data_IF_094171143833
#
_entry.id   IF_094171143833
#
_cell.length_a   1.000
_cell.length_b   1.000
_cell.length_c   1.000
_cell.angle_alpha   90.00
_cell.angle_beta   90.00
_cell.angle_gamma   90.00
#
_symmetry.space_group_name_H-M   'P 1'
#
loop_
_entity.id
_entity.type
_entity.pdbx_description
1 polymer ?
#
# COMPACT_ATOMS: atom_id res chain seq x y z
N UNK A 1 10.02 -14.42 -9.51
CA UNK A 1 9.92 -13.61 -10.23
C UNK A 1 9.91 -12.26 -9.45
N UNK A 2 11.12 -11.53 -9.36
CA UNK A 2 11.44 -10.03 -8.83
C UNK A 2 11.08 -9.00 -9.76
N UNK A 3 10.14 -8.24 -8.45
CA UNK A 3 9.21 -7.08 -8.63
C UNK A 3 10.10 -6.03 -9.17
N UNK A 4 9.56 -5.80 -10.98
CA UNK A 4 10.83 -5.14 -11.64
C UNK A 4 11.05 -3.48 -11.30
N UNK A 5 11.64 -2.74 -11.08
CA UNK A 5 12.11 -1.87 -10.48
C UNK A 5 11.25 -0.84 -11.82
N UNK A 6 10.33 -0.30 -11.55
CA UNK A 6 9.83 0.61 -12.64
C UNK A 6 10.12 1.93 -12.56
N UNK A 7 10.68 2.59 -13.72
CA UNK A 7 11.57 3.91 -13.62
C UNK A 7 10.37 5.02 -12.91
N UNK A 8 10.73 4.79 -11.67
CA UNK A 8 10.34 5.57 -10.22
C UNK A 8 10.96 7.53 -11.56
N UNK A 9 9.78 7.88 -11.16
CA UNK A 9 10.39 9.83 -11.50
C UNK A 9 11.16 9.98 -9.93
N UNK A 10 11.83 11.39 -10.09
CA UNK A 10 12.41 11.57 -8.93
C UNK A 10 11.64 12.00 -7.69
N UNK A 11 11.22 10.96 -7.16
CA UNK A 11 9.80 10.91 -6.27
C UNK A 11 10.96 10.25 -4.72
N UNK A 12 10.38 10.91 -4.24
CA UNK A 12 10.61 10.86 -2.46
C UNK A 12 9.77 9.75 -2.05
N UNK A 13 9.16 8.69 -3.28
CA UNK A 13 8.47 7.45 -2.82
C UNK A 13 8.63 7.02 -3.25
N UNK A 14 9.19 5.52 -2.82
CA UNK A 14 9.36 4.28 -2.80
C UNK A 14 8.05 3.58 -3.29
N UNK A 15 7.15 2.81 -4.15
CA UNK A 15 5.74 2.01 -4.00
C UNK A 15 6.18 1.02 -4.61
N UNK A 16 5.66 0.02 -4.43
CA UNK A 16 5.58 -1.55 -4.74
C UNK A 16 4.28 -1.78 -4.72
N UNK A 17 3.51 -2.56 -5.46
CA UNK A 17 2.24 -3.05 -5.94
C UNK A 17 2.70 -4.60 -6.32
N UNK A 18 1.95 -5.76 -5.59
CA UNK A 18 1.94 -6.99 -5.75
C UNK A 18 0.85 -7.39 -7.00
N UNK A 19 0.90 -8.71 -7.61
CA UNK A 19 0.17 -9.58 -8.27
C UNK A 19 -1.48 -9.25 -8.08
N UNK A 20 -1.51 -9.45 -6.69
CA UNK A 20 -2.98 -9.12 -6.29
C UNK A 20 -3.54 -7.81 -5.69
N UNK A 21 -3.23 -7.04 -6.14
CA UNK A 21 -3.49 -5.57 -6.41
C UNK A 21 -2.76 -4.50 -4.93
N UNK A 22 -2.01 -5.50 -3.72
CA UNK A 22 -1.96 -4.98 -2.58
C UNK A 22 -0.61 -4.36 -2.58
N UNK A 23 -0.25 -3.02 -1.83
CA UNK A 23 0.49 -1.63 -2.00
C UNK A 23 1.15 -1.50 -1.01
N UNK A 24 2.53 -1.43 -1.19
CA UNK A 24 3.53 -1.03 0.10
C UNK A 24 4.06 -0.11 -0.59
N UNK A 25 4.36 1.52 0.63
CA UNK A 25 4.65 2.82 -0.04
C UNK A 25 5.77 2.88 1.20
N UNK A 26 7.29 3.30 0.88
CA UNK A 26 8.29 3.93 2.08
C UNK A 26 8.27 5.37 1.29
N UNK A 27 8.21 6.36 2.23
CA UNK A 27 8.88 7.61 2.21
C UNK A 27 9.45 8.28 3.21
N UNK A 28 10.24 9.31 2.99
CA UNK A 28 11.26 9.87 3.82
C UNK A 28 9.35 11.18 4.60
N UNK A 29 9.47 11.47 6.01
CA UNK A 29 8.44 11.95 5.99
C UNK A 29 9.32 13.79 5.82
N UNK A 30 7.91 14.61 5.61
CA UNK A 30 8.57 16.23 5.58
C UNK A 30 8.55 17.25 6.66
N UNK A 31 8.51 16.54 8.08
CA UNK A 31 8.35 17.09 9.09
C UNK A 31 9.20 16.62 10.50
N UNK A 32 9.39 15.46 9.86
CA UNK A 32 10.57 15.08 10.87
C UNK A 32 11.60 14.12 10.54
N UNK A 33 12.80 13.62 11.67
CA UNK A 33 13.34 12.74 10.39
C UNK A 33 13.25 11.51 10.83
N UNK A 34 11.70 10.55 9.89
CA UNK A 34 11.00 9.39 9.90
C UNK A 34 11.25 9.11 8.93
N UNK A 35 10.63 7.55 8.34
CA UNK A 35 10.44 7.02 7.14
C UNK A 35 9.43 6.74 7.43
N UNK A 36 8.05 6.95 6.74
CA UNK A 36 7.02 6.50 6.85
C UNK A 36 6.70 5.56 5.77
N UNK A 37 5.86 4.31 6.39
CA UNK A 37 5.87 2.89 5.43
C UNK A 37 4.61 2.88 5.59
N UNK A 38 3.54 2.57 4.69
CA UNK A 38 2.20 2.51 4.51
C UNK A 38 2.10 0.90 3.98
N UNK A 39 0.96 0.19 4.31
CA UNK A 39 -0.02 -0.75 4.01
C UNK A 39 -0.86 -0.69 3.59
N UNK A 40 -1.31 -0.99 2.18
CA UNK A 40 -2.65 -1.15 1.93
C UNK A 40 -3.29 -2.60 1.66
N UNK A 41 -3.58 -3.40 1.86
CA UNK A 41 -4.10 -5.06 1.46
C UNK A 41 -5.37 -4.51 0.74
N UNK A 42 -4.95 -6.10 -0.13
CA UNK A 42 -6.55 -6.41 -1.20
C UNK A 42 -6.70 -7.55 -1.29
N UNK A 43 -7.98 -7.78 -1.01
CA UNK A 43 -8.28 -9.05 -1.05
C UNK A 43 -9.94 -9.11 -1.70
N UNK A 44 -10.54 -10.21 -2.30
CA UNK A 44 -11.61 -10.64 -2.43
C UNK A 44 -12.28 -10.54 -1.41
N UNK A 45 -13.34 -9.61 -1.15
CA UNK A 45 -14.90 -9.81 -0.08
C UNK A 45 -15.20 -11.66 0.04
N UNK A 46 -14.97 -11.97 0.76
CA UNK A 46 -15.48 -13.44 0.57
C UNK A 46 -16.80 -13.20 2.03
N UNK A 47 -17.02 -12.50 2.76
CA UNK A 47 -17.83 -11.86 3.97
C UNK A 47 -19.21 -11.99 3.57
N UNK A 48 -20.50 -12.77 4.01
CA UNK A 48 -21.56 -12.66 4.09
C UNK A 48 -22.50 -10.89 4.37
N UNK A 49 -21.42 -10.40 5.10
CA UNK A 49 -21.82 -9.33 5.51
C UNK A 49 -21.24 -7.90 4.26
N UNK A 50 -21.75 -6.48 4.71
CA UNK A 50 -21.50 -5.74 3.84
C UNK A 50 -20.22 -5.37 4.08
N UNK A 51 -19.12 -4.69 3.01
CA UNK A 51 -17.90 -4.04 4.07
C UNK A 51 -18.27 -2.72 4.75
N UNK A 52 -19.53 -2.17 4.78
CA UNK A 52 -19.81 -0.82 5.76
C UNK A 52 -20.43 -1.13 7.09
N UNK A 53 -20.99 -2.96 7.10
CA UNK A 53 -21.20 -3.36 8.48
C UNK A 53 -19.85 -3.82 9.12
N UNK A 54 -18.92 -4.32 8.35
CA UNK A 54 -17.95 -4.94 9.43
C UNK A 54 -16.79 -3.99 9.36
N UNK A 55 -16.77 -2.65 8.97
CA UNK A 55 -16.23 -1.63 9.32
C UNK A 55 -16.62 -0.59 10.15
N UNK A 56 -18.22 -0.83 10.36
CA UNK A 56 -18.97 -0.12 11.79
C UNK A 56 -18.72 -1.18 12.94
N UNK A 57 -18.37 -2.19 12.93
CA UNK A 57 -18.21 -2.77 14.43
C UNK A 57 -17.12 -2.78 14.98
#
# INVERSE_FOLDING_TARGET
>A
EVLRALPQAASNVMQFVTQEGSRVTVRPSGTEPKIKCYASVSASWTDDVSHDEMMNR
#
